data_IF_496320707877
#
_entry.id   IF_496320707877
#
_cell.length_a   1.000
_cell.length_b   1.000
_cell.length_c   1.000
_cell.angle_alpha   90.00
_cell.angle_beta   90.00
_cell.angle_gamma   90.00
#
_symmetry.space_group_name_H-M   'P 1'
#
loop_
_entity.id
_entity.type
_entity.pdbx_description
1 polymer ?
#
# COMPACT_ATOMS: atom_id res chain seq x y z
N UNK A 1 10.48 -11.02 15.45
CA UNK A 1 10.20 -12.45 14.55
C UNK A 1 8.81 -12.05 13.83
N UNK A 2 9.01 -12.69 12.85
CA UNK A 2 8.07 -11.84 11.48
C UNK A 2 6.96 -12.65 11.45
N UNK A 3 5.74 -12.19 11.56
CA UNK A 3 4.27 -12.44 11.60
C UNK A 3 4.04 -13.54 10.54
N UNK A 4 4.53 -13.27 9.30
CA UNK A 4 4.30 -13.80 8.38
C UNK A 4 4.85 -15.18 8.26
N UNK A 5 5.88 -15.79 9.31
CA UNK A 5 6.17 -17.48 9.34
C UNK A 5 5.34 -17.88 9.88
N UNK A 6 4.13 -17.47 10.89
CA UNK A 6 2.89 -18.16 11.39
C UNK A 6 2.31 -18.13 10.52
N UNK A 7 1.54 -17.72 8.91
CA UNK A 7 0.61 -18.40 8.26
C UNK A 7 0.56 -19.19 7.48
N UNK A 8 -0.06 -19.91 7.30
CA UNK A 8 0.05 -21.03 6.26
C UNK A 8 0.01 -20.40 4.70
N UNK A 9 0.60 -20.74 4.07
CA UNK A 9 0.65 -20.60 2.67
C UNK A 9 -0.82 -19.92 1.96
N UNK A 10 -1.86 -20.63 1.94
CA UNK A 10 -3.22 -20.17 2.01
C UNK A 10 -3.80 -19.46 2.56
N UNK A 11 -3.55 -19.49 3.49
CA UNK A 11 -4.32 -18.11 4.71
C UNK A 11 -3.46 -17.43 4.11
N UNK A 12 -1.97 -17.26 3.63
CA UNK A 12 -1.62 -15.37 3.01
C UNK A 12 -2.37 -15.21 1.67
N UNK A 13 -2.98 -16.33 0.91
CA UNK A 13 -3.15 -15.77 -0.35
C UNK A 13 -4.66 -15.77 -0.47
N UNK A 14 -5.32 -16.22 1.07
CA UNK A 14 -6.90 -16.19 1.16
C UNK A 14 -6.78 -14.37 1.32
N UNK A 15 -5.96 -14.09 2.23
CA UNK A 15 -5.72 -12.53 2.71
C UNK A 15 -5.42 -11.55 1.10
N UNK A 16 -4.64 -12.12 0.55
CA UNK A 16 -4.32 -11.01 -0.54
C UNK A 16 -5.99 -11.28 -1.57
N UNK A 17 -6.73 -11.93 -1.95
CA UNK A 17 -7.85 -12.19 -2.34
C UNK A 17 -9.17 -11.35 -1.59
N UNK A 18 -8.56 -11.35 0.03
CA UNK A 18 -9.85 -10.38 0.91
C UNK A 18 -9.33 -9.16 0.38
N UNK A 19 -7.92 -8.43 -0.26
CA UNK A 19 -7.39 -7.48 -0.59
C UNK A 19 -7.79 -7.16 -1.88
N UNK A 20 -8.11 -7.70 -2.67
CA UNK A 20 -8.76 -7.75 -4.20
C UNK A 20 -7.37 -7.73 -5.05
N UNK A 21 -7.20 -8.60 -4.53
CA UNK A 21 -5.55 -9.25 -5.22
C UNK A 21 -6.08 -10.22 -6.31
N UNK A 22 -5.49 -10.23 -7.65
CA UNK A 22 -6.38 -10.83 -8.76
C UNK A 22 -7.84 -10.56 -9.95
N UNK A 23 -8.02 -9.24 -8.53
CA UNK A 23 -9.27 -8.57 -9.56
C UNK A 23 -9.19 -7.34 -9.81
N UNK A 24 -10.29 -6.88 -10.94
CA UNK A 24 -9.96 -5.64 -11.46
C UNK A 24 -10.89 -4.72 -10.66
N UNK A 25 -9.48 -3.60 -10.49
CA UNK A 25 -9.68 -2.42 -9.68
C UNK A 25 -10.17 -1.07 -9.93
N UNK A 26 -10.75 -0.92 -10.75
CA UNK A 26 -11.78 -0.16 -11.43
C UNK A 26 -12.74 -0.70 -12.82
N UNK A 27 -13.75 -0.10 -12.48
CA UNK A 27 -15.27 -0.41 -13.78
C UNK A 27 -14.83 0.05 -14.83
N UNK A 28 -14.06 1.04 -15.15
CA UNK A 28 -14.43 1.82 -16.58
C UNK A 28 -13.15 2.61 -17.13
N UNK A 29 -11.47 1.81 -15.97
CA UNK A 29 -10.11 2.11 -16.49
C UNK A 29 -9.78 1.57 -17.61
N UNK A 30 -9.28 2.31 -18.41
CA UNK A 30 -8.79 1.28 -19.87
C UNK A 30 -7.16 2.06 -19.60
N UNK A 31 -6.02 0.96 -19.90
CA UNK A 31 -6.12 -0.77 -20.28
C UNK A 31 -6.49 -0.80 -18.56
N UNK A 32 -7.21 -2.02 -18.29
CA UNK A 32 -7.44 -2.60 -17.52
C UNK A 32 -6.53 -2.71 -16.02
N UNK A 33 -6.81 -2.37 -14.68
CA UNK A 33 -5.53 -2.28 -13.64
C UNK A 33 -5.97 -3.52 -12.95
N UNK A 34 -5.00 -4.22 -12.56
CA UNK A 34 -4.66 -5.30 -11.30
C UNK A 34 -3.62 -5.70 -10.80
N UNK A 35 -3.86 -6.52 -9.98
CA UNK A 35 -2.16 -6.63 -8.86
C UNK A 35 -2.01 -8.12 -8.87
N UNK A 36 -1.29 -8.94 -9.01
CA UNK A 36 -1.73 -10.45 -9.02
C UNK A 36 -2.00 -11.22 -7.89
N UNK A 37 -3.02 -12.09 -7.99
CA UNK A 37 -3.12 -13.08 -6.83
C UNK A 37 -2.04 -13.92 -6.47
N UNK A 38 -1.15 -14.05 -5.74
CA UNK A 38 0.16 -14.49 -5.62
C UNK A 38 -0.17 -15.91 -4.45
N UNK A 39 0.02 -16.69 -5.54
CA UNK A 39 -0.64 -18.47 -4.76
C UNK A 39 0.74 -19.43 -5.55
N UNK A 40 0.22 -20.52 -4.74
CA UNK A 40 1.26 -21.60 -5.52
C UNK A 40 0.63 -21.87 -6.91
N UNK A 41 -0.53 -21.57 -7.41
CA UNK A 41 -0.74 -21.79 -8.92
C UNK A 41 0.09 -20.99 -9.43
N UNK A 42 -0.13 -19.84 -9.13
CA UNK A 42 0.64 -18.43 -9.48
C UNK A 42 2.01 -18.28 -9.49
N UNK A 43 3.27 -18.93 -8.83
CA UNK A 43 4.57 -19.27 -8.93
C UNK A 43 4.75 -20.65 -9.77
N UNK A 44 3.86 -21.63 -9.69
CA UNK A 44 3.96 -22.68 -10.49
C UNK A 44 4.40 -22.30 -11.89
N UNK A 45 2.82 -21.83 -12.71
CA UNK A 45 2.57 -20.95 -13.58
C UNK A 45 3.57 -19.96 -14.35
N UNK A 46 4.28 -19.21 -13.57
CA UNK A 46 5.79 -18.30 -13.43
C UNK A 46 6.88 -18.50 -13.36
N UNK A 47 6.95 -19.53 -12.79
CA UNK A 47 8.62 -20.14 -11.98
C UNK A 47 9.07 -20.74 -11.87
N UNK A 48 7.67 -22.17 -11.87
CA UNK A 48 8.09 -23.68 -11.91
C UNK A 48 8.04 -24.63 -10.73
N UNK A 49 8.10 -23.14 -9.81
CA UNK A 49 7.65 -23.91 -8.48
C UNK A 49 6.46 -23.35 -7.61
N UNK A 50 5.95 -24.03 -6.41
CA UNK A 50 5.55 -23.86 -5.16
C UNK A 50 6.32 -22.57 -4.32
N UNK A 51 5.30 -21.84 -4.02
CA UNK A 51 6.05 -20.58 -2.82
C UNK A 51 6.49 -21.22 -1.85
N UNK A 52 7.71 -20.83 -0.97
CA UNK A 52 8.59 -21.38 -0.02
C UNK A 52 8.03 -20.66 1.18
N UNK A 53 8.65 -21.07 2.11
CA UNK A 53 8.53 -19.86 3.51
C UNK A 53 8.99 -18.43 3.06
N UNK A 54 10.47 -18.65 2.51
CA UNK A 54 10.73 -17.78 2.42
C UNK A 54 10.35 -16.28 1.32
N UNK A 55 9.85 -16.56 0.29
CA UNK A 55 8.77 -15.94 -0.09
C UNK A 55 7.86 -15.73 0.87
N UNK A 56 7.36 -16.09 1.74
CA UNK A 56 6.24 -15.13 2.76
C UNK A 56 6.76 -14.47 3.60
N UNK A 57 8.18 -14.82 3.64
CA UNK A 57 8.50 -13.47 4.57
C UNK A 57 8.87 -12.25 3.62
N UNK A 58 9.54 -12.21 2.40
CA UNK A 58 9.78 -11.05 1.89
C UNK A 58 8.18 -10.79 1.53
N UNK A 59 7.15 -11.19 1.15
CA UNK A 59 5.81 -10.53 0.76
C UNK A 59 5.47 -10.22 1.96
N UNK A 60 5.38 -10.57 2.86
CA UNK A 60 5.23 -10.08 4.83
C UNK A 60 5.79 -9.19 4.95
N UNK A 61 7.09 -8.48 4.09
CA UNK A 61 7.42 -7.10 4.25
C UNK A 61 7.00 -5.98 3.26
N UNK A 62 6.38 -6.49 1.88
CA UNK A 62 5.94 -5.99 1.07
C UNK A 62 7.46 -5.86 -0.09
N UNK A 63 7.69 -7.23 0.00
CA UNK A 63 8.71 -7.42 -1.05
C UNK A 63 8.62 -8.60 -1.96
N UNK A 64 9.44 -8.97 -2.70
CA UNK A 64 9.52 -10.42 -3.49
C UNK A 64 8.36 -10.00 -4.95
N UNK A 65 7.51 -11.32 -4.62
CA UNK A 65 6.74 -11.52 -5.84
C UNK A 65 5.47 -10.65 -5.63
N UNK A 66 5.43 -9.34 -4.18
CA UNK A 66 4.08 -8.58 -4.72
C UNK A 66 4.68 -7.90 -5.23
N UNK A 67 3.73 -7.58 -6.35
CA UNK A 67 3.01 -6.78 -7.04
C UNK A 67 2.14 -5.57 -7.17
N UNK A 68 1.94 -4.66 -6.99
CA UNK A 68 1.02 -3.74 -6.78
C UNK A 68 1.02 -2.26 -7.76
N UNK A 69 -0.61 -2.14 -8.20
CA UNK A 69 -0.61 -0.81 -8.67
C UNK A 69 -0.47 0.38 -7.84
N UNK A 70 -0.65 1.48 -8.30
CA UNK A 70 -0.43 2.71 -7.61
C UNK A 70 -2.09 2.77 -7.42
N UNK A 71 -3.26 2.20 -8.04
CA UNK A 71 -4.67 2.41 -8.29
C UNK A 71 -4.96 1.56 -6.82
N UNK A 72 -3.98 0.19 -6.41
CA UNK A 72 -4.49 -0.55 -5.96
C UNK A 72 -4.08 -0.13 -4.11
N UNK A 73 -3.41 0.99 -4.26
CA UNK A 73 -2.53 0.97 -3.58
C UNK A 73 -3.50 1.71 -2.67
N UNK A 74 -3.92 3.02 -3.51
CA UNK A 74 -4.73 3.89 -3.30
C UNK A 74 -6.43 3.41 -2.59
N UNK A 75 -6.72 2.14 -3.32
CA UNK A 75 -7.92 1.39 -3.04
C UNK A 75 -8.17 0.93 -1.41
N UNK A 76 -6.58 0.15 -1.40
CA UNK A 76 -6.42 -0.17 0.00
C UNK A 76 -6.34 0.80 1.16
N UNK A 77 -5.98 2.10 0.70
CA UNK A 77 -5.97 3.03 1.56
C UNK A 77 -6.98 4.00 1.85
N UNK A 78 -8.43 3.16 0.86
CA UNK A 78 -9.80 4.05 0.86
C UNK A 78 -10.39 2.84 1.47
N UNK A 79 -10.12 1.40 1.84
CA UNK A 79 -10.70 0.10 2.22
C UNK A 79 -10.48 0.42 3.69
N UNK A 80 -9.11 0.32 3.91
CA UNK A 80 -8.88 0.79 5.37
C UNK A 80 -9.51 2.08 6.30
N UNK A 81 -9.40 3.45 5.67
CA UNK A 81 -10.32 4.40 5.85
C UNK A 81 -11.74 3.75 6.18
N UNK A 82 -12.11 3.45 5.19
CA UNK A 82 -14.19 2.94 5.37
C UNK A 82 -14.03 1.57 6.44
N UNK A 83 -12.91 1.06 7.60
CA UNK A 83 -13.26 -0.09 8.30
C UNK A 83 -13.38 -1.03 6.84
N UNK A 84 -13.01 -1.31 5.54
CA UNK A 84 -13.70 -2.59 5.18
C UNK A 84 -14.48 -2.35 4.24
N UNK A 85 -15.73 -1.23 4.04
CA UNK A 85 -16.04 -0.77 3.38
C UNK A 85 -15.75 -0.24 2.28
N UNK A 86 -15.84 -0.38 0.88
CA UNK A 86 -15.21 0.48 -0.11
C UNK A 86 -16.58 -0.29 -1.42
N UNK A 87 -15.62 1.01 -2.22
CA UNK A 87 -17.03 0.85 -3.96
C UNK A 87 -15.15 0.39 -4.81
N UNK A 88 -15.89 -0.15 -6.13
CA UNK A 88 -15.18 -0.47 -7.04
C UNK A 88 -14.80 1.31 -7.88
N UNK A 89 -13.70 1.75 -7.72
CA UNK A 89 -13.21 3.29 -8.65
C UNK A 89 -13.70 2.99 -10.00
N UNK A 90 -14.07 4.48 -10.41
CA UNK A 90 -15.00 5.06 -11.61
C UNK A 90 -14.13 6.07 -12.03
N UNK A 91 -14.32 5.95 -13.38
CA UNK A 91 -13.63 7.68 -14.34
C UNK A 91 -15.10 8.02 -14.50
N UNK A 92 -16.38 7.75 -14.86
CA UNK A 92 -17.61 7.96 -15.32
C UNK A 92 -18.55 7.49 -14.51
N UNK A 93 -19.11 8.52 -13.44
CA UNK A 93 -20.34 7.77 -12.73
C UNK A 93 -21.34 7.00 -13.04
N UNK A 94 -21.22 5.76 -11.91
CA UNK A 94 -22.29 4.60 -12.41
C UNK A 94 -22.59 4.41 -10.89
N UNK A 95 -24.50 3.89 -11.09
CA UNK A 95 -24.64 3.41 -9.86
C UNK A 95 -23.77 1.95 -9.28
N UNK A 96 -23.05 1.73 -8.18
CA UNK A 96 -22.68 1.04 -7.57
C UNK A 96 -22.78 0.17 -6.58
N UNK A 97 -22.61 -0.92 -5.94
CA UNK A 97 -23.04 -1.92 -4.81
C UNK A 97 -21.88 -1.64 -3.80
N UNK A 98 -21.62 -0.92 -2.88
CA UNK A 98 -21.01 -0.87 -1.73
C UNK A 98 -20.34 -2.40 -1.91
N UNK A 99 -18.94 -2.61 -1.82
CA UNK A 99 -18.20 -4.02 -1.57
C UNK A 99 -18.10 -3.90 -0.22
N UNK A 100 -17.79 -5.21 0.25
CA UNK A 100 -17.43 -5.18 1.83
C UNK A 100 -15.97 -6.32 2.02
N UNK A 101 -15.15 -5.88 2.42
CA UNK A 101 -14.17 -6.48 2.26
C UNK A 101 -14.27 -7.57 3.69
N UNK A 102 -14.38 -9.09 3.41
CA UNK A 102 -14.07 -9.94 4.94
C UNK A 102 -12.99 -10.17 5.57
N UNK A 103 -12.62 -8.69 6.50
CA UNK A 103 -11.56 -9.11 7.21
C UNK A 103 -12.31 -9.35 8.77
N UNK A 104 -12.01 -10.41 9.39
CA UNK A 104 -12.45 -10.76 10.24
C UNK A 104 -12.02 -9.87 11.33
N UNK A 105 -12.10 -8.69 11.63
CA UNK A 105 -11.54 -7.05 12.08
C UNK A 105 -12.54 -6.86 13.29
N UNK A 106 -12.21 -6.71 14.52
CA UNK A 106 -13.28 -5.88 15.63
C UNK A 106 -13.58 -4.13 15.04
N UNK A 107 -14.16 -3.81 15.71
CA UNK A 107 -13.98 -2.07 15.92
C UNK A 107 -12.79 -1.69 16.64
N UNK A 108 -11.86 -2.36 17.65
CA UNK A 108 -10.87 -2.10 18.27
C UNK A 108 -10.05 -2.09 17.07
N UNK A 109 -10.09 -3.46 16.80
CA UNK A 109 -8.70 -3.82 15.52
C UNK A 109 -8.61 -2.48 14.60
N UNK A 110 -9.86 -2.20 13.86
CA UNK A 110 -9.86 -0.86 13.18
C UNK A 110 -9.01 0.16 13.72
N UNK A 111 -9.84 0.66 14.90
CA UNK A 111 -9.49 1.21 15.93
C UNK A 111 -7.35 1.75 15.95
N UNK A 112 -6.94 0.52 16.57
CA UNK A 112 -5.91 0.50 16.61
C UNK A 112 -4.71 0.87 15.41
N UNK A 113 -5.66 -0.06 13.76
CA UNK A 113 -5.39 0.21 12.75
C UNK A 113 -4.63 2.00 12.24
N UNK A 114 -6.07 2.52 12.86
CA UNK A 114 -5.75 3.65 12.29
C UNK A 114 -5.38 4.43 13.00
N UNK A 115 -4.99 4.76 14.24
CA UNK A 115 -4.37 5.17 15.19
C UNK A 115 -2.64 4.76 15.13
N UNK A 116 -2.40 3.46 14.64
CA UNK A 116 -1.23 3.05 14.11
C UNK A 116 -1.13 4.12 12.70
N UNK A 117 -1.71 4.40 11.80
CA UNK A 117 -1.29 5.40 10.74
C UNK A 117 -1.31 6.98 10.82
N UNK A 118 -2.04 7.00 11.98
CA UNK A 118 -1.54 8.43 12.73
C UNK A 118 -0.45 8.38 13.32
N UNK A 119 0.21 7.61 13.92
CA UNK A 119 1.42 7.51 14.47
C UNK A 119 2.29 7.74 13.81
N UNK A 120 2.30 7.12 12.27
CA UNK A 120 3.19 7.49 11.22
C UNK A 120 3.94 8.69 11.07
N UNK A 121 2.87 9.82 10.68
CA UNK A 121 2.70 11.24 10.62
C UNK A 121 3.69 11.50 12.30
N UNK A 122 2.32 11.99 13.18
CA UNK A 122 2.22 12.69 14.30
C UNK A 122 3.63 12.16 15.24
N UNK A 123 3.84 10.78 15.36
CA UNK A 123 4.96 10.72 16.26
C UNK A 123 6.12 10.61 16.32
N UNK A 124 6.78 11.17 16.85
CA UNK A 124 8.21 11.96 17.03
C UNK A 124 9.18 10.57 16.54
N UNK A 125 9.05 9.30 16.33
CA UNK A 125 9.65 8.50 15.76
C UNK A 125 9.06 7.76 15.03
N UNK A 126 8.01 8.40 14.21
CA UNK A 126 6.82 8.01 13.07
C UNK A 126 7.81 8.55 11.73
N UNK A 127 8.02 7.26 10.70
CA UNK A 127 8.89 7.54 9.34
C UNK A 127 8.18 8.40 8.33
N UNK A 128 6.76 9.10 8.26
CA UNK A 128 5.95 10.50 7.82
C UNK A 128 6.64 11.75 8.79
N UNK A 129 7.15 11.85 9.81
CA UNK A 129 7.55 12.95 10.30
C UNK A 129 7.46 14.21 9.85
N UNK A 130 8.42 14.17 8.22
CA UNK A 130 8.56 15.11 7.49
C UNK A 130 7.42 15.71 6.47
N UNK A 131 6.31 14.66 6.97
CA UNK A 131 4.94 15.14 5.64
C UNK A 131 5.10 16.33 6.34
N UNK A 132 4.31 16.61 7.52
CA UNK A 132 4.24 17.99 8.38
C UNK A 132 3.40 18.57 7.72
N UNK A 133 1.71 18.07 7.74
CA UNK A 133 0.02 18.05 7.44
C UNK A 133 -0.26 19.01 7.89
N UNK A 134 0.63 20.48 8.81
CA UNK A 134 -0.15 21.20 9.10
C UNK A 134 -1.49 21.09 9.84
N UNK A 135 -2.77 21.41 9.71
CA UNK A 135 -3.58 21.47 10.64
C UNK A 135 -4.76 19.99 9.64
N UNK A 136 -4.27 19.43 8.66
CA UNK A 136 -4.85 18.40 8.10
C UNK A 136 -4.97 17.43 9.05
N UNK A 137 -5.88 16.27 9.18
CA UNK A 137 -6.15 14.63 10.24
C UNK A 137 -5.48 13.99 9.10
N UNK A 138 -3.96 13.96 8.70
CA UNK A 138 -3.56 13.06 7.60
C UNK A 138 -3.41 11.58 8.55
N UNK A 139 -3.69 10.48 7.97
CA UNK A 139 -3.66 8.83 8.28
C UNK A 139 -2.78 8.04 7.41
N UNK A 140 -1.73 7.68 7.21
CA UNK A 140 -0.47 7.51 6.08
C UNK A 140 0.46 6.36 6.66
N UNK A 141 1.08 5.30 5.48
CA UNK A 141 2.25 4.40 5.95
C UNK A 141 3.06 4.94 4.27
N UNK A 142 4.38 5.21 5.23
CA UNK A 142 5.35 5.30 4.06
C UNK A 142 5.82 4.13 3.66
N UNK A 143 6.27 3.73 2.11
CA UNK A 143 6.77 2.56 1.91
C UNK A 143 7.97 2.72 0.93
N UNK A 144 8.65 2.01 0.63
CA UNK A 144 9.97 1.82 -0.33
C UNK A 144 10.32 0.33 -0.59
N UNK A 145 10.25 0.51 -2.41
CA UNK A 145 9.81 -1.11 -2.80
C UNK A 145 11.50 -0.91 -3.99
N UNK A 146 12.10 -2.03 -3.64
CA UNK A 146 13.51 -2.25 -3.85
C UNK A 146 13.37 -2.32 -5.46
N UNK A 147 14.14 -1.92 -6.20
CA UNK A 147 14.25 -2.21 -7.64
C UNK A 147 15.41 -2.97 -8.17
N UNK A 148 16.15 -3.30 -7.36
CA UNK A 148 16.99 -4.70 -7.12
C UNK A 148 17.43 -5.22 -6.26
N UNK A 149 17.21 -6.62 -6.30
CA UNK A 149 17.71 -7.66 -5.42
C UNK A 149 19.28 -7.39 -4.68
N UNK A 150 19.35 -7.15 -3.33
CA UNK A 150 20.84 -6.68 -2.77
C UNK A 150 20.95 -8.12 -2.15
N UNK A 151 22.44 -8.22 -2.13
CA UNK A 151 23.04 -9.30 -0.86
C UNK A 151 23.70 -8.62 -0.20
N UNK A 152 24.15 -7.36 0.18
CA UNK A 152 24.70 -6.91 1.18
C UNK A 152 24.81 -5.17 1.23
N UNK A 153 25.41 -4.51 2.09
CA UNK A 153 24.86 -3.06 2.33
C UNK A 153 26.15 -2.61 1.24
N UNK A 154 27.09 -2.88 1.56
CA UNK A 154 27.83 -2.16 0.62
C UNK A 154 27.23 -2.20 -0.84
N UNK A 155 27.23 -3.47 -1.53
CA UNK A 155 25.65 -3.48 -2.40
C UNK A 155 25.00 -2.33 -2.91
N UNK A 156 24.45 -2.30 -1.60
CA UNK A 156 23.13 -1.12 -1.89
C UNK A 156 23.72 0.20 -1.74
N UNK A 157 24.87 0.50 -0.40
CA UNK A 157 25.24 2.00 -1.45
C UNK A 157 26.14 2.00 -2.39
N UNK A 158 26.55 1.29 -3.25
CA UNK A 158 26.67 1.51 -4.33
C UNK A 158 26.29 1.43 -5.60
N UNK A 159 24.58 0.96 -5.48
CA UNK A 159 23.87 0.99 -6.52
C UNK A 159 23.18 2.43 -6.39
N UNK A 160 23.31 3.16 -4.91
CA UNK A 160 22.50 3.92 -4.77
C UNK A 160 23.24 5.30 -5.21
N UNK A 161 23.88 4.94 -5.66
CA UNK A 161 25.17 6.50 -6.40
C UNK A 161 24.02 6.41 -7.73
N UNK A 162 23.81 5.22 -8.23
CA UNK A 162 23.21 5.65 -10.00
C UNK A 162 21.68 5.35 -9.42
N UNK A 163 20.80 6.62 -9.91
CA UNK A 163 19.67 7.14 -10.08
C UNK A 163 18.84 6.12 -10.46
N UNK A 164 18.91 5.20 -11.51
CA UNK A 164 18.47 4.21 -11.94
C UNK A 164 17.72 2.95 -11.23
N UNK A 165 18.97 2.84 -10.08
CA UNK A 165 19.21 1.62 -9.14
C UNK A 165 18.11 2.38 -7.54
N UNK A 166 18.08 3.14 -7.50
CA UNK A 166 17.68 3.64 -6.11
C UNK A 166 15.98 3.37 -6.08
N UNK A 167 15.92 3.14 -4.71
CA UNK A 167 14.43 2.25 -4.57
C UNK A 167 13.04 3.38 -5.04
N UNK A 168 12.32 2.96 -5.23
CA UNK A 168 10.91 3.69 -5.16
C UNK A 168 9.94 4.10 -3.83
N UNK A 169 9.93 5.31 -4.13
CA UNK A 169 9.79 6.34 -2.56
C UNK A 169 8.06 5.80 -3.01
N UNK A 170 7.06 5.61 -1.32
CA UNK A 170 5.81 5.37 -1.69
C UNK A 170 5.41 6.07 -0.75
N UNK A 171 4.02 6.24 -0.83
CA UNK A 171 3.15 6.85 0.49
C UNK A 171 1.53 6.33 0.09
N UNK A 172 0.92 5.87 0.90
CA UNK A 172 -0.87 5.84 0.94
C UNK A 172 -0.97 6.44 2.42
N UNK A 173 -2.13 7.28 1.40
CA UNK A 173 -2.66 7.45 3.25
C UNK A 173 -4.67 8.18 2.97
N UNK A 174 -5.06 8.36 3.83
CA UNK A 174 -6.27 9.62 3.78
C UNK A 174 -6.22 10.46 4.55
N UNK A 175 -7.44 11.22 4.22
CA UNK A 175 -7.58 12.76 5.18
C UNK A 175 -9.05 13.13 4.93
N UNK A 176 -10.03 13.52 6.18
CA UNK A 176 -9.28 13.75 7.48
C UNK A 176 -9.77 12.16 8.22
N UNK A 177 -8.19 11.89 8.97
CA UNK A 177 -8.41 10.32 9.42
C UNK A 177 -9.80 10.17 10.50
N UNK A 178 -10.10 11.41 10.87
CA UNK A 178 -11.57 11.17 11.79
C UNK A 178 -12.81 11.39 10.91
N UNK A 179 -12.60 11.58 9.90
CA UNK A 179 -13.90 11.15 8.90
C UNK A 179 -13.74 11.75 7.31
N UNK A 180 -12.71 10.06 6.90
CA UNK A 180 -12.04 10.18 5.95
C UNK A 180 -13.20 10.19 4.46
N UNK A 181 -12.46 11.76 3.61
CA UNK A 181 -13.45 11.93 2.68
C UNK A 181 -12.25 11.55 0.88
N UNK A 182 -10.90 11.58 1.33
CA UNK A 182 -9.77 11.48 0.77
C UNK A 182 -8.94 10.22 0.93
N UNK A 183 -8.57 9.28 -0.13
CA UNK A 183 -7.35 8.14 -0.38
C UNK A 183 -6.43 8.57 -1.44
N UNK A 184 -5.51 8.64 -1.08
CA UNK A 184 -4.10 8.76 -1.73
C UNK A 184 -3.06 7.59 -2.17
N UNK A 185 -2.23 7.45 -3.00
CA UNK A 185 -1.68 6.82 -2.73
C UNK A 185 -0.26 7.59 -3.87
N UNK A 186 0.84 7.32 -3.89
CA UNK A 186 2.00 8.37 -4.35
C UNK A 186 3.30 7.43 -4.20
N UNK A 187 3.91 7.26 -5.85
CA UNK A 187 4.85 6.54 -6.00
C UNK A 187 5.62 7.78 -6.98
N UNK A 188 7.06 7.44 -6.26
CA UNK A 188 7.93 8.04 -7.02
C UNK A 188 9.04 7.09 -7.52
N UNK A 189 8.83 7.08 -8.42
CA UNK A 189 10.07 6.06 -9.14
C UNK A 189 11.13 6.66 -8.84
N UNK A 190 12.51 5.57 -8.46
CA UNK A 190 13.61 5.72 -7.37
C UNK A 190 13.96 7.32 -6.58
N UNK A 191 12.79 7.53 -6.10
CA UNK A 191 12.69 8.29 -5.15
C UNK A 191 13.34 8.13 -3.55
N UNK A 192 13.82 7.11 -3.94
CA UNK A 192 14.22 6.12 -2.37
C UNK A 192 13.05 6.54 -0.99
N UNK A 193 12.92 8.00 -0.14
CA UNK A 193 12.43 7.78 0.91
C UNK A 193 11.22 8.35 0.96
N UNK A 194 10.26 7.24 0.90
CA UNK A 194 8.82 7.28 1.31
C UNK A 194 8.15 8.99 2.25
N UNK A 195 9.19 8.68 3.31
CA UNK A 195 8.32 9.56 4.34
C UNK A 195 9.04 11.15 4.07
N UNK A 196 9.93 10.86 3.04
CA UNK A 196 10.63 12.55 2.47
C UNK A 196 10.18 13.19 1.27
N UNK A 197 9.83 12.14 0.25
CA UNK A 197 9.62 12.05 -0.95
C UNK A 197 8.18 11.86 -1.40
N UNK A 198 7.43 11.46 -1.51
CA UNK A 198 6.21 10.91 -1.69
C UNK A 198 5.62 11.46 -0.79
N UNK A 199 5.77 11.30 0.65
CA UNK A 199 4.75 11.33 1.47
C UNK A 199 4.33 13.14 1.66
N UNK A 200 5.36 13.99 1.21
CA UNK A 200 5.18 15.95 0.89
C UNK A 200 4.37 15.66 0.15
N UNK A 201 4.39 15.38 -1.05
CA UNK A 201 3.64 14.98 -2.87
C UNK A 201 2.29 14.61 -2.21
N UNK A 202 2.19 13.79 -1.53
CA UNK A 202 0.75 13.36 -1.55
C UNK A 202 -0.21 14.32 -0.22
N UNK A 203 0.80 14.83 0.49
CA UNK A 203 0.17 16.55 1.55
C UNK A 203 -0.29 17.40 0.69
N UNK A 204 0.61 18.16 -0.69
CA UNK A 204 0.53 18.93 -0.55
C UNK A 204 -1.11 18.77 -2.21
N UNK A 205 -1.06 17.60 -2.71
CA UNK A 205 -2.22 17.15 -3.37
C UNK A 205 -3.69 17.02 -2.32
N UNK A 206 -3.26 16.64 -1.40
CA UNK A 206 -4.81 16.82 -0.36
C UNK A 206 -4.70 18.16 0.18
N UNK A 207 -4.47 18.78 0.41
CA UNK A 207 -4.07 20.80 0.62
C UNK A 207 -4.69 21.08 -0.34
N UNK A 208 -4.56 21.30 -1.72
CA UNK A 208 -5.09 21.76 -2.65
C UNK A 208 -6.80 21.18 -2.29
N UNK A 209 -6.82 19.85 -2.86
CA UNK A 209 -8.03 19.12 -2.94
C UNK A 209 -8.75 19.67 -1.52
N UNK A 210 -8.57 19.69 -0.79
CA UNK A 210 -9.24 20.50 0.23
C UNK A 210 -9.86 21.74 0.15
N UNK A 211 -8.69 22.65 -0.74
CA UNK A 211 -8.79 24.45 -0.56
C UNK A 211 -9.95 24.80 -1.89
N UNK A 212 -9.88 23.27 -2.78
CA UNK A 212 -10.54 23.42 -3.88
C UNK A 212 -12.68 23.32 -3.73
N UNK A 213 -12.68 22.60 -2.14
CA UNK A 213 -13.98 22.09 -1.92
C UNK A 213 -14.80 23.27 -0.50
#
# INVERSE_FOLDING_TARGET
MNLATRYEKDSFTDFLDSGSFGKRLCVDCWPHQFSPLISDQWKTKNFGSRLFRGDLVNMGVGQGYLSVTPLHLALISAMIAKKGDYEIPYLVRKEQDIQQLNFDLTEEDWKQLHESLTQVIYSRNGTGIRIQPGDMKLAGKTGTAQVKSINSKEEYDDLRENEEFRDHAMFIGFAPYDEPRYAISVVIENGEWGGSVAGPVARDVLLEVFNAD
#
